data_IF_247624102905
#
_entry.id   IF_247624102905
#
_cell.length_a   1.000
_cell.length_b   1.000
_cell.length_c   1.000
_cell.angle_alpha   90.00
_cell.angle_beta   90.00
_cell.angle_gamma   90.00
#
_symmetry.space_group_name_H-M   'P 1'
#
loop_
_entity.id
_entity.type
_entity.pdbx_description
1 polymer ?
#
# COMPACT_ATOMS: atom_id res chain seq x y z
N UNK A 1 -10.49 10.37 -3.51
CA UNK A 1 -10.72 9.30 -2.30
C UNK A 1 -10.88 8.29 -3.08
N UNK A 2 -9.29 7.56 -2.38
CA UNK A 2 -8.49 6.37 -2.96
C UNK A 2 -8.53 5.31 -1.76
N UNK A 3 -9.52 5.70 -1.03
CA UNK A 3 -9.78 4.59 0.25
C UNK A 3 -10.78 3.31 -0.43
N UNK A 4 -11.59 3.47 -1.19
CA UNK A 4 -11.64 2.12 -1.61
C UNK A 4 -11.73 1.31 -1.90
N UNK A 5 -9.98 1.30 -2.74
CA UNK A 5 -8.99 0.62 -3.43
C UNK A 5 -8.29 -0.17 -2.36
N UNK A 6 -7.62 0.79 -1.50
CA UNK A 6 -7.23 0.57 -0.13
C UNK A 6 -7.53 -0.43 0.64
N UNK A 7 -8.66 -0.28 0.95
CA UNK A 7 -9.39 -1.45 1.73
C UNK A 7 -9.82 -2.68 1.05
N UNK A 8 -10.32 -2.69 -0.36
CA UNK A 8 -10.11 -3.71 -1.28
C UNK A 8 -8.53 -4.96 -1.16
N UNK A 9 -7.52 -3.81 -1.22
CA UNK A 9 -6.34 -4.51 -1.36
C UNK A 9 -6.28 -4.91 0.29
N UNK A 10 -5.69 -4.08 1.22
CA UNK A 10 -6.36 -4.86 2.71
C UNK A 10 -6.57 -6.21 2.50
N UNK A 11 -8.21 -6.54 2.41
CA UNK A 11 -8.93 -7.55 2.05
C UNK A 11 -8.60 -8.93 1.44
N UNK A 12 -7.88 -8.55 0.41
CA UNK A 12 -7.42 -9.25 -0.60
C UNK A 12 -6.69 -10.48 0.13
N UNK A 13 -5.74 -10.65 0.70
CA UNK A 13 -5.73 -11.62 1.49
C UNK A 13 -6.21 -12.54 2.47
N UNK A 14 -7.08 -11.81 3.46
CA UNK A 14 -8.07 -12.23 3.77
C UNK A 14 -9.04 -13.27 3.30
N UNK A 15 -9.69 -12.54 1.89
CA UNK A 15 -10.11 -13.26 1.17
C UNK A 15 -9.79 -14.46 0.28
N UNK A 16 -8.61 -14.22 -0.25
CA UNK A 16 -7.75 -15.38 -0.24
C UNK A 16 -6.87 -16.66 0.25
N UNK A 17 -6.63 -16.40 1.60
CA UNK A 17 -6.62 -17.32 2.59
C UNK A 17 -8.13 -18.30 3.23
N UNK A 18 -9.31 -17.98 2.61
CA UNK A 18 -10.33 -18.82 2.32
C UNK A 18 -10.31 -19.65 1.24
N UNK A 19 -9.69 -19.20 0.45
CA UNK A 19 -9.44 -20.50 -0.68
C UNK A 19 -7.98 -21.26 -0.81
N UNK A 20 -6.75 -20.49 -0.15
CA UNK A 20 -5.64 -21.40 -0.04
C UNK A 20 -5.06 -21.50 0.96
N UNK A 21 -4.41 -21.93 1.79
CA UNK A 21 -3.61 -22.35 2.40
C UNK A 21 -2.12 -21.83 2.59
N UNK A 22 -2.13 -21.50 1.17
CA UNK A 22 -0.42 -20.74 0.69
C UNK A 22 -0.09 -19.31 1.14
N UNK A 23 -0.94 -18.58 1.66
CA UNK A 23 -0.96 -17.33 2.08
C UNK A 23 -2.01 -17.49 3.48
N UNK A 24 -0.80 -16.40 4.05
CA UNK A 24 -0.84 -17.36 5.94
C UNK A 24 -0.77 -15.36 6.76
N UNK A 25 -1.72 -14.65 6.62
CA UNK A 25 -1.63 -13.42 7.60
C UNK A 25 -2.04 -13.25 8.66
N UNK A 26 -1.58 -13.28 9.75
CA UNK A 26 -1.82 -13.07 11.44
C UNK A 26 -2.44 -11.22 10.97
N UNK A 27 -2.62 -11.17 12.65
CA UNK A 27 -3.21 -9.94 12.46
C UNK A 27 -1.80 -8.63 12.52
N UNK A 28 -0.73 -9.06 12.63
CA UNK A 28 0.24 -8.74 12.61
C UNK A 28 0.49 -8.15 10.86
N UNK A 29 0.32 -9.00 10.10
CA UNK A 29 0.47 -8.89 8.66
C UNK A 29 -0.23 -7.74 8.06
N UNK A 30 -1.63 -8.29 8.85
CA UNK A 30 -3.26 -6.84 8.16
C UNK A 30 -2.29 -5.51 9.07
N UNK A 31 -2.20 -5.68 10.08
CA UNK A 31 -1.30 -4.38 10.71
C UNK A 31 -0.84 -3.58 9.90
N UNK A 32 0.32 -4.20 9.98
CA UNK A 32 1.47 -3.61 9.17
C UNK A 32 1.54 -2.88 7.63
N UNK A 33 0.43 -3.89 6.85
CA UNK A 33 0.02 -3.86 5.71
C UNK A 33 -0.92 -2.40 5.34
N UNK A 34 -2.07 -2.58 6.56
CA UNK A 34 -2.96 -1.72 7.02
C UNK A 34 -1.94 -0.13 7.12
N UNK A 35 -1.17 -0.09 8.16
CA UNK A 35 -0.40 1.06 8.13
C UNK A 35 0.31 1.23 6.81
N UNK A 36 1.04 0.65 6.08
CA UNK A 36 1.90 1.29 5.04
C UNK A 36 0.77 1.55 3.89
N UNK A 37 -0.95 1.74 3.50
CA UNK A 37 -1.85 1.53 2.94
C UNK A 37 -2.05 3.30 3.13
N UNK A 38 -2.46 3.10 4.78
CA UNK A 38 -2.89 4.59 5.55
C UNK A 38 -1.43 5.24 5.28
N UNK A 39 -0.01 5.36 5.50
CA UNK A 39 0.58 6.06 5.30
C UNK A 39 0.65 6.40 3.75
N UNK A 40 0.54 5.50 2.73
CA UNK A 40 0.77 5.86 1.01
C UNK A 40 -0.55 6.67 0.93
N UNK A 41 -1.92 6.39 1.23
CA UNK A 41 -3.08 7.34 0.94
C UNK A 41 -3.28 8.32 1.33
N UNK A 42 -2.65 8.80 2.69
CA UNK A 42 -2.60 10.01 3.17
C UNK A 42 -1.56 10.99 2.67
N UNK A 43 -0.51 10.21 2.25
CA UNK A 43 0.59 10.97 1.18
C UNK A 43 -0.16 11.13 0.06
N UNK A 44 -0.47 10.79 -0.36
CA UNK A 44 -1.27 10.75 -1.78
C UNK A 44 -2.17 11.88 -1.80
N UNK A 45 -2.94 11.90 -1.01
CA UNK A 45 -4.23 12.87 -0.65
C UNK A 45 -3.40 14.35 -0.18
N UNK A 46 -2.18 14.37 0.33
CA UNK A 46 -1.59 15.42 0.87
C UNK A 46 -1.18 15.72 -0.67
N UNK A 47 -0.39 15.17 -1.53
CA UNK A 47 0.06 15.23 -2.63
C UNK A 47 -1.05 16.18 -3.62
N UNK A 48 -2.12 15.29 -3.57
CA UNK A 48 -3.50 15.66 -4.70
C UNK A 48 -3.82 16.92 -3.98
N UNK A 49 -4.09 16.95 -2.51
CA UNK A 49 -4.48 18.61 -2.30
C UNK A 49 -3.62 19.72 -1.93
N UNK A 50 -2.49 19.69 -1.74
CA UNK A 50 -1.27 20.48 -1.87
C UNK A 50 -0.34 20.91 -2.94
N UNK A 51 -0.58 19.84 -4.32
CA UNK A 51 0.67 19.99 -5.10
C UNK A 51 -0.48 20.69 -6.22
N UNK A 52 -0.43 21.84 -7.07
CA UNK A 52 -1.00 22.22 -7.95
C UNK A 52 -0.68 22.08 -9.47
N UNK A 53 1.13 21.55 -9.76
CA UNK A 53 1.47 21.19 -10.57
C UNK A 53 1.21 20.00 -11.37
N UNK A 54 0.93 19.76 -11.97
CA UNK A 54 0.11 18.54 -12.92
C UNK A 54 1.85 17.47 -12.92
N UNK A 55 2.71 17.88 -13.37
CA UNK A 55 4.33 17.07 -13.55
C UNK A 55 3.93 16.72 -12.09
N UNK A 56 4.36 17.34 -10.73
CA UNK A 56 4.81 17.24 -9.64
C UNK A 56 3.89 16.03 -9.06
N UNK A 57 2.64 16.46 -9.38
CA UNK A 57 1.46 15.13 -8.70
C UNK A 57 2.17 13.95 -9.53
N UNK A 58 2.51 14.21 -10.91
CA UNK A 58 2.45 12.76 -11.02
C UNK A 58 3.59 12.19 -10.67
N UNK A 59 5.16 13.03 -10.57
CA UNK A 59 6.07 12.50 -10.25
C UNK A 59 6.20 12.16 -8.65
N UNK A 60 5.24 13.20 -7.85
CA UNK A 60 5.63 12.73 -6.20
C UNK A 60 4.47 11.14 -5.91
N UNK A 61 3.20 11.41 -6.73
CA UNK A 61 2.39 9.82 -6.71
C UNK A 61 3.29 8.42 -7.14
N UNK A 62 3.63 8.75 -8.58
CA UNK A 62 4.90 7.53 -8.60
C UNK A 62 5.91 7.32 -7.46
N UNK A 63 6.47 8.29 -7.22
CA UNK A 63 7.10 7.81 -6.15
C UNK A 63 6.95 7.19 -5.11
N UNK A 64 5.86 7.64 -4.63
CA UNK A 64 5.07 7.29 -3.23
C UNK A 64 4.39 5.88 -3.59
N UNK A 65 3.91 5.48 -4.61
CA UNK A 65 3.89 4.32 -5.36
C UNK A 65 4.87 3.37 -5.50
N UNK A 66 6.11 3.55 -5.81
CA UNK A 66 7.17 3.11 -5.96
C UNK A 66 7.65 2.91 -4.82
N UNK A 67 7.91 3.43 -3.79
CA UNK A 67 8.13 3.28 -1.88
C UNK A 67 7.22 2.45 -1.52
N UNK A 68 6.23 2.49 -1.40
CA UNK A 68 5.08 1.68 -1.07
C UNK A 68 5.19 0.36 -1.28
N UNK A 69 5.63 -0.16 -2.85
CA UNK A 69 5.77 -1.53 -2.89
C UNK A 69 6.92 -1.96 -3.08
N UNK A 70 8.54 -1.23 -3.19
CA UNK A 70 9.54 -1.20 -2.69
C UNK A 70 9.68 -1.63 -0.59
N UNK A 71 9.07 -0.84 -0.11
CA UNK A 71 8.58 -1.77 1.36
C UNK A 71 7.85 -2.74 1.36
N UNK A 72 6.53 -2.95 0.44
CA UNK A 72 6.16 -4.34 1.12
C UNK A 72 6.96 -5.43 0.36
N UNK A 73 7.40 -5.07 -1.26
CA UNK A 73 8.13 -6.25 -1.35
C UNK A 73 9.71 -6.67 -0.35
N UNK A 74 10.13 -5.64 -0.09
CA UNK A 74 11.24 -5.91 1.10
C UNK A 74 10.34 -6.55 2.47
N UNK A 75 9.25 -6.35 3.11
CA UNK A 75 8.64 -6.95 3.91
C UNK A 75 8.10 -8.53 3.50
N UNK A 76 7.75 -8.99 2.67
CA UNK A 76 6.89 -10.07 2.08
C UNK A 76 8.03 -10.92 1.51
N UNK A 77 9.30 -10.37 0.62
CA UNK A 77 10.09 -11.10 0.40
C UNK A 77 11.35 -11.61 0.73
N UNK A 78 11.97 -9.86 1.57
CA UNK A 78 13.12 -9.44 1.62
C UNK A 78 13.93 -9.27 0.77
N UNK A 79 13.88 -8.73 -0.22
CA UNK A 79 15.17 -8.76 -1.43
C UNK A 79 16.64 -7.74 -0.82
N UNK A 80 16.85 -7.39 0.35
CA UNK A 80 17.76 -6.77 0.76
C UNK A 80 18.59 -7.22 1.68
N UNK A 81 18.25 -8.51 2.27
CA UNK A 81 18.68 -9.36 2.89
C UNK A 81 18.64 -10.97 3.01
#
# INVERSE_FOLDING_TARGET
MAWGSAALLLLLPAVLMQFTAEIRWDAADFLAFGTMLLVAGLAGEAVARWVRSPKHRLMLGGAIVLAFLLVWVEAAVGIFH
#
